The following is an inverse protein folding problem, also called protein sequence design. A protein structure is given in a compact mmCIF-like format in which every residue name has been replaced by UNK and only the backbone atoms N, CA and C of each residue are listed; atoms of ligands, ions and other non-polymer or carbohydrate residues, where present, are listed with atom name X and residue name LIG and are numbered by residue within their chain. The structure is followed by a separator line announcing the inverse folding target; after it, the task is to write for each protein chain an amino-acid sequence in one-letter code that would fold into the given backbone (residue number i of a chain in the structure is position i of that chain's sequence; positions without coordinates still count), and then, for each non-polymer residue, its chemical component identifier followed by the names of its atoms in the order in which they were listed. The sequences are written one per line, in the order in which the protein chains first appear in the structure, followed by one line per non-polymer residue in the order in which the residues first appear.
data_IF_532294945837
#
_entry.id   IF_532294945837
#
_cell.length_a   1.000
_cell.length_b   1.000
_cell.length_c   1.000
_cell.angle_alpha   90.00
_cell.angle_beta   90.00
_cell.angle_gamma   90.00
#
_symmetry.space_group_name_H-M   'P 1'
#
loop_
_entity.id
_entity.type
_entity.pdbx_description
1 polymer ?
#
# COMPACT_ATOMS: atom_id res chain seq x y z
N UNK A 1 45.56 38.55 -16.80
CA UNK A 1 45.33 37.98 -15.80
C UNK A 1 43.62 37.89 -15.52
N UNK A 2 43.08 37.43 -16.07
CA UNK A 2 41.46 37.33 -16.24
C UNK A 2 41.55 35.94 -16.27
N UNK A 3 41.78 35.18 -17.31
CA UNK A 3 41.30 33.88 -17.30
C UNK A 3 41.46 32.94 -15.88
N UNK A 4 42.51 32.71 -15.19
CA UNK A 4 42.36 31.93 -13.76
C UNK A 4 41.28 32.17 -13.17
N UNK A 5 40.87 33.51 -13.25
CA UNK A 5 39.43 33.45 -12.01
C UNK A 5 38.69 33.49 -12.40
N UNK A 6 37.72 33.63 -14.09
CA UNK A 6 36.96 32.96 -14.39
C UNK A 6 36.66 30.76 -14.79
N UNK A 7 38.01 30.51 -15.15
CA UNK A 7 38.00 29.11 -14.96
C UNK A 7 37.91 28.66 -13.27
N UNK A 8 38.16 29.43 -12.62
CA UNK A 8 38.47 29.26 -10.86
C UNK A 8 36.61 29.18 -10.30
N UNK A 9 36.00 30.24 -10.97
CA UNK A 9 34.81 30.61 -10.70
C UNK A 9 33.69 29.90 -11.38
N UNK A 10 34.16 29.35 -12.76
CA UNK A 10 33.23 28.50 -13.27
C UNK A 10 33.18 26.80 -12.60
N UNK A 11 34.34 26.49 -12.63
CA UNK A 11 34.83 25.52 -11.17
C UNK A 11 34.05 25.35 -9.79
N UNK A 12 33.79 26.27 -9.63
CA UNK A 12 33.62 26.59 -7.99
C UNK A 12 31.66 26.19 -8.21
N UNK A 13 30.94 26.81 -9.66
CA UNK A 13 29.77 26.98 -9.81
C UNK A 13 29.29 25.58 -9.94
N UNK A 14 30.12 24.94 -10.43
CA UNK A 14 30.04 23.19 -11.43
C UNK A 14 30.16 22.84 -10.06
N UNK A 15 31.08 23.31 -9.17
CA UNK A 15 31.50 21.81 -7.78
C UNK A 15 30.12 22.10 -7.00
N UNK A 16 29.70 23.36 -6.78
CA UNK A 16 28.77 23.98 -5.75
C UNK A 16 27.22 23.18 -6.18
N UNK A 17 26.72 22.83 -7.14
CA UNK A 17 26.03 22.43 -8.37
C UNK A 17 26.12 21.03 -8.07
N UNK A 18 27.32 20.11 -8.09
CA UNK A 18 27.24 18.63 -7.96
C UNK A 18 27.48 18.52 -7.27
N UNK A 19 27.32 18.63 -5.93
CA UNK A 19 27.33 19.04 -4.42
C UNK A 19 25.91 19.19 -4.13
N UNK A 20 25.30 20.09 -4.15
CA UNK A 20 24.22 19.90 -4.32
C UNK A 20 23.34 19.19 -4.47
N UNK A 21 23.44 18.44 -5.54
CA UNK A 21 22.61 17.98 -6.35
C UNK A 21 22.98 16.62 -6.11
N UNK A 22 23.98 16.29 -5.44
CA UNK A 22 24.52 15.31 -4.64
C UNK A 22 23.73 15.05 -3.40
N UNK A 23 23.94 15.83 -2.60
CA UNK A 23 23.23 15.93 -1.34
C UNK A 23 21.20 15.98 -1.30
N UNK A 24 21.11 16.36 -2.55
CA UNK A 24 19.87 16.63 -2.43
C UNK A 24 19.12 15.28 -3.14
N UNK A 25 20.37 14.41 -3.55
CA UNK A 25 19.67 12.88 -4.33
C UNK A 25 19.77 11.87 -2.84
N UNK A 26 21.23 12.09 -1.98
CA UNK A 26 21.21 11.47 -1.00
C UNK A 26 19.90 11.48 0.10
N UNK A 27 19.79 12.88 0.37
CA UNK A 27 18.26 13.06 1.36
C UNK A 27 17.01 12.36 0.94
N UNK A 28 16.83 12.60 -0.49
CA UNK A 28 15.79 12.19 -0.91
C UNK A 28 15.68 10.12 -0.88
N UNK A 29 17.13 9.33 -0.86
CA UNK A 29 17.30 8.30 -0.89
C UNK A 29 16.89 8.06 0.46
N UNK A 30 17.45 8.47 1.75
CA UNK A 30 16.91 8.62 2.67
C UNK A 30 15.84 8.46 3.53
N UNK A 31 14.99 9.45 2.96
CA UNK A 31 13.64 9.77 3.65
C UNK A 31 12.85 8.56 2.85
N UNK A 32 13.39 8.01 1.54
CA UNK A 32 12.73 7.27 1.03
C UNK A 32 12.79 5.55 1.73
N UNK A 33 14.31 5.36 2.28
CA UNK A 33 14.40 4.42 2.80
C UNK A 33 13.94 4.52 4.36
N UNK A 34 13.79 5.85 4.81
CA UNK A 34 12.84 5.58 6.26
C UNK A 34 11.29 5.50 6.01
N UNK A 35 10.59 5.88 4.99
CA UNK A 35 9.65 5.96 4.32
C UNK A 35 9.09 4.38 4.53
N UNK A 36 9.87 3.53 3.64
CA UNK A 36 9.87 2.13 3.54
C UNK A 36 10.00 1.14 4.77
N UNK A 37 10.62 1.94 5.78
CA UNK A 37 11.03 0.81 6.65
C UNK A 37 9.88 1.90 7.93
N UNK A 38 9.39 2.52 8.11
CA UNK A 38 8.34 3.15 8.67
C UNK A 38 6.99 1.81 8.59
N UNK A 39 6.72 1.55 6.81
CA UNK A 39 5.88 1.10 6.59
C UNK A 39 5.69 -0.25 6.71
N UNK A 40 7.20 -1.15 6.59
CA UNK A 40 7.32 -1.64 7.23
C UNK A 40 7.29 -2.43 8.54
N UNK A 41 7.84 -1.82 9.58
CA UNK A 41 7.26 -1.45 11.20
C UNK A 41 6.32 -1.97 11.26
N UNK A 42 5.20 -0.62 10.97
CA UNK A 42 4.03 -1.06 11.07
C UNK A 42 3.16 -2.14 10.89
N UNK A 43 3.61 -2.40 9.40
CA UNK A 43 3.04 -3.45 8.87
C UNK A 43 3.30 -5.23 9.74
N UNK A 44 4.41 -4.89 9.92
CA UNK A 44 5.24 -5.66 11.49
C UNK A 44 4.81 -5.69 13.12
N UNK A 45 4.05 -4.55 12.69
CA UNK A 45 4.12 -4.66 14.49
C UNK A 45 3.42 -5.42 15.05
N UNK A 46 3.21 -5.70 16.69
CA UNK A 46 2.37 -6.87 17.35
C UNK A 46 0.97 -6.01 16.87
N UNK A 47 0.84 -4.62 17.06
CA UNK A 47 -0.12 -4.20 17.10
C UNK A 47 -1.38 -4.52 15.80
N UNK A 48 -0.51 -4.49 14.74
CA UNK A 48 -1.10 -4.35 13.31
C UNK A 48 -1.24 -5.86 13.07
N UNK A 49 -0.70 -6.44 13.23
CA UNK A 49 -0.79 -8.21 13.36
C UNK A 49 -1.96 -8.90 13.86
N UNK A 50 -2.83 -7.67 15.14
CA UNK A 50 -4.15 -8.45 15.01
C UNK A 50 -4.94 -8.15 13.86
N UNK A 51 -4.69 -6.79 13.19
CA UNK A 51 -5.31 -6.66 11.83
C UNK A 51 -5.37 -7.56 10.92
N UNK A 52 -4.01 -8.07 10.97
CA UNK A 52 -3.94 -8.90 10.07
C UNK A 52 -4.49 -10.71 10.39
N UNK A 53 -4.50 -10.66 11.42
CA UNK A 53 -5.29 -11.64 11.50
C UNK A 53 -6.90 -12.22 11.41
N UNK A 54 -6.82 -11.08 12.26
CA UNK A 54 -8.80 -10.73 11.49
C UNK A 54 -9.43 -10.81 10.10
N UNK A 55 -8.04 -9.74 9.40
CA UNK A 55 -8.47 -10.32 7.58
C UNK A 55 -8.39 -11.57 7.68
N UNK A 56 -7.39 -12.43 7.94
CA UNK A 56 -7.49 -13.44 7.66
C UNK A 56 -8.18 -14.63 7.76
N UNK A 57 -8.91 -14.68 9.09
CA UNK A 57 -9.98 -15.00 9.66
C UNK A 57 -11.60 -14.94 8.58
N UNK A 58 -11.90 -13.36 8.65
CA UNK A 58 -12.46 -12.89 8.04
C UNK A 58 -12.79 -13.64 6.46
N UNK A 59 -11.37 -13.78 5.81
CA UNK A 59 -11.37 -14.25 4.64
C UNK A 59 -11.25 -15.74 4.79
N UNK A 60 -11.67 -16.42 5.16
CA UNK A 60 -11.77 -17.81 5.63
C UNK A 60 -13.33 -17.98 5.70
N UNK A 61 -13.83 -17.21 6.49
CA UNK A 61 -15.28 -17.29 6.65
C UNK A 61 -15.69 -17.07 5.56
N UNK A 62 -15.18 -15.84 4.68
CA UNK A 62 -16.07 -15.51 3.03
C UNK A 62 -15.79 -16.90 2.36
N UNK A 63 -14.55 -17.62 2.29
CA UNK A 63 -14.26 -18.86 1.50
C UNK A 63 -15.52 -19.76 1.57
N UNK A 64 -15.53 -19.82 3.22
CA UNK A 64 -16.47 -21.09 3.34
C UNK A 64 -17.85 -20.70 3.27
N UNK A 65 -18.32 -19.18 3.19
CA UNK A 65 -19.71 -19.06 2.85
C UNK A 65 -20.23 -18.69 4.08
N UNK A 66 -19.81 -18.15 5.58
CA UNK A 66 -20.28 -17.88 6.68
C UNK A 66 -20.46 -16.45 6.69
N UNK A 67 -19.76 -15.76 5.36
CA UNK A 67 -19.91 -14.00 5.31
C UNK A 67 -20.13 -13.75 3.86
N UNK A 68 -21.07 -13.05 3.85
CA UNK A 68 -21.13 -12.14 2.24
C UNK A 68 -20.19 -11.32 2.44
N UNK A 69 -19.69 -11.30 1.34
CA UNK A 69 -18.43 -9.83 0.51
C UNK A 69 -19.51 -8.74 0.66
N UNK A 70 -20.67 -8.77 -0.02
CA UNK A 70 -21.58 -7.40 0.04
C UNK A 70 -21.87 -7.16 0.82
N UNK A 71 -22.33 -7.82 2.11
CA UNK A 71 -22.43 -7.75 3.84
C UNK A 71 -21.32 -6.83 3.77
N UNK A 72 -19.92 -7.24 3.87
CA UNK A 72 -18.80 -6.39 4.22
C UNK A 72 -18.59 -4.97 3.85
N UNK A 73 -18.94 -4.99 2.00
CA UNK A 73 -18.74 -4.27 1.43
C UNK A 73 -19.82 -2.79 1.53
N UNK A 74 -21.16 -3.00 2.34
CA UNK A 74 -21.85 -1.98 2.66
C UNK A 74 -21.08 -0.75 3.33
N UNK A 75 -20.19 -1.38 4.35
CA UNK A 75 -19.40 -0.77 5.51
C UNK A 75 -18.90 0.35 4.71
N UNK A 76 -18.42 0.05 3.33
CA UNK A 76 -17.24 0.83 2.74
C UNK A 76 -17.71 1.93 1.41
N UNK A 77 -19.07 2.22 1.49
CA UNK A 77 -18.98 3.49 0.32
C UNK A 77 -20.41 4.17 1.15
N UNK A 78 -20.86 4.79 0.54
CA UNK A 78 -21.69 6.58 1.22
C UNK A 78 -23.15 6.73 0.00
N UNK A 79 -24.28 6.63 0.39
CA UNK A 79 -24.59 6.24 1.67
C UNK A 79 -24.83 5.12 1.92
N UNK A 80 -24.44 4.02 1.94
CA UNK A 80 -24.38 2.60 2.33
C UNK A 80 -25.32 2.51 3.37
N UNK A 81 -25.59 1.11 3.76
CA UNK A 81 -26.54 0.58 4.35
C UNK A 81 -26.09 0.09 5.64
N UNK A 82 -26.95 -0.48 6.32
CA UNK A 82 -26.44 -1.89 7.49
C UNK A 82 -25.24 -2.71 7.15
N UNK A 83 -24.29 -2.41 7.76
CA UNK A 83 -23.02 -2.89 7.54
C UNK A 83 -22.49 -4.14 8.21
N UNK A 84 -21.76 -5.30 8.01
CA UNK A 84 -21.47 -5.96 8.50
C UNK A 84 -20.35 -5.83 9.51
N UNK A 85 -20.21 -5.93 10.83
CA UNK A 85 -19.82 -5.89 12.19
C UNK A 85 -18.87 -6.37 12.34
N UNK A 86 -19.51 -7.93 12.43
CA UNK A 86 -18.64 -9.04 12.58
C UNK A 86 -18.22 -9.23 13.97
N UNK A 87 -17.36 -10.70 14.22
CA UNK A 87 -16.82 -10.77 15.59
C UNK A 87 -15.84 -9.77 16.59
N UNK A 88 -16.27 -9.40 17.81
CA UNK A 88 -15.35 -8.78 18.34
C UNK A 88 -13.38 -9.85 18.62
N UNK A 89 -12.62 -9.31 17.97
CA UNK A 89 -11.02 -9.82 18.57
C UNK A 89 -10.19 -8.69 18.64
N UNK A 90 -9.24 -8.94 19.57
CA UNK A 90 -8.65 -7.72 19.81
C UNK A 90 -9.08 -6.34 20.61
N UNK A 91 -10.20 -6.53 20.91
CA UNK A 91 -11.27 -5.03 21.75
C UNK A 91 -11.97 -4.21 20.18
N UNK A 92 -11.53 -4.69 18.98
CA UNK A 92 -11.81 -4.46 17.81
C UNK A 92 -12.93 -5.29 17.20
N UNK A 93 -13.90 -4.78 16.14
CA UNK A 93 -14.80 -5.32 15.53
C UNK A 93 -14.04 -5.68 13.99
N UNK A 94 -14.51 -6.94 13.19
CA UNK A 94 -13.65 -7.63 11.82
C UNK A 94 -13.84 -6.32 10.98
N UNK A 95 -15.16 -5.33 10.87
CA UNK A 95 -15.26 -4.31 10.29
C UNK A 95 -14.22 -3.09 10.66
N UNK A 96 -13.86 -3.00 11.88
CA UNK A 96 -12.71 -2.07 12.44
C UNK A 96 -11.31 -2.28 11.95
N UNK A 97 -11.08 -3.49 12.18
CA UNK A 97 -9.87 -4.26 11.83
C UNK A 97 -9.48 -3.92 10.33
N UNK A 98 -10.63 -4.28 9.13
CA UNK A 98 -10.78 -4.26 7.82
C UNK A 98 -10.92 -2.24 7.67
N UNK A 99 -11.49 -1.79 8.41
CA UNK A 99 -11.24 -0.45 8.39
C UNK A 99 -9.19 0.17 8.56
N UNK A 100 -8.96 -0.53 9.32
CA UNK A 100 -7.70 -0.11 9.82
C UNK A 100 -6.59 -0.68 8.56
N UNK A 101 -6.91 -1.88 8.40
CA UNK A 101 -5.88 -2.23 7.36
C UNK A 101 -5.98 -1.55 5.71
N UNK A 102 -7.45 -1.10 5.07
CA UNK A 102 -7.85 -0.36 4.45
C UNK A 102 -6.95 1.30 4.53
N UNK A 103 -7.09 1.83 5.47
CA UNK A 103 -6.16 2.89 6.31
C UNK A 103 -5.05 2.78 5.45
N UNK A 104 -3.91 1.30 6.18
CA UNK A 104 -2.74 1.13 5.84
C UNK A 104 -2.24 1.13 4.20
N UNK A 105 -3.53 0.80 3.87
CA UNK A 105 -3.15 0.11 2.14
C UNK A 105 -3.59 1.73 1.46
N UNK A 106 -4.22 2.59 1.96
CA UNK A 106 -4.56 3.82 1.53
C UNK A 106 -2.89 4.83 1.64
N UNK A 107 -2.64 4.53 2.81
CA UNK A 107 -0.87 5.57 2.76
C UNK A 107 0.03 4.77 2.28
N UNK A 108 0.05 3.07 2.12
CA UNK A 108 1.08 2.58 0.99
C UNK A 108 0.70 3.05 -0.11
N UNK A 109 -0.30 2.80 -0.37
CA UNK A 109 -0.61 3.64 -2.04
C UNK A 109 -0.06 5.32 -2.26
N UNK A 110 -0.21 5.78 -1.36
CA UNK A 110 0.20 7.01 -1.76
C UNK A 110 1.67 7.50 -1.48
N UNK A 111 2.30 6.81 -0.83
CA UNK A 111 3.93 6.63 -0.35
C UNK A 111 4.52 6.05 -1.79
N UNK A 112 4.17 5.06 -2.42
CA UNK A 112 4.55 4.80 -3.50
C UNK A 112 4.33 5.70 -4.72
N UNK A 113 2.56 6.20 -4.70
CA UNK A 113 2.08 7.50 -6.13
C UNK A 113 2.97 8.39 -6.19
N UNK A 114 3.76 8.92 -4.68
CA UNK A 114 4.55 9.60 -4.52
C UNK A 114 6.37 9.55 -4.58
N UNK A 115 6.37 7.69 -4.77
CA UNK A 115 8.12 7.79 -5.34
C UNK A 115 8.60 8.36 -3.96
N UNK A 116 7.61 7.91 -2.65
CA UNK A 116 8.48 8.33 -1.27
C UNK A 116 8.88 6.96 -0.58
N UNK A 117 9.16 6.08 -1.24
CA UNK A 117 9.32 4.47 -0.98
C UNK A 117 10.33 4.09 -1.72
N UNK A 118 11.42 3.19 -1.65
CA UNK A 118 12.24 2.39 -2.27
C UNK A 118 11.06 1.29 -2.41
N UNK A 119 10.80 0.91 -3.79
CA UNK A 119 9.68 -0.19 -4.36
C UNK A 119 10.49 -1.57 -4.11
N UNK A 120 11.50 -1.72 -4.60
CA UNK A 120 12.52 -3.20 -4.29
C UNK A 120 12.33 -3.53 -3.13
N UNK A 121 12.68 -2.64 -1.78
CA UNK A 121 12.47 -3.07 -0.79
C UNK A 121 11.45 -3.32 -0.12
N UNK A 122 10.44 -2.57 -0.49
CA UNK A 122 9.01 -3.11 0.03
C UNK A 122 8.35 -4.50 -1.26
N UNK A 123 8.49 -3.87 -2.48
CA UNK A 123 8.32 -5.72 -2.94
C UNK A 123 8.58 -6.92 -1.96
N UNK A 124 10.21 -6.99 -1.64
CA UNK A 124 10.76 -7.94 -0.88
C UNK A 124 10.34 -8.13 0.20
N UNK A 125 10.58 -6.99 0.73
CA UNK A 125 9.86 -7.40 2.18
C UNK A 125 8.22 -7.59 2.64
N UNK A 126 7.43 -7.08 1.96
CA UNK A 126 6.19 -7.42 1.61
C UNK A 126 5.33 -7.75 1.24
N UNK A 127 6.07 -7.50 -0.22
CA UNK A 127 5.10 -7.98 -1.43
C UNK A 127 4.29 -9.53 -1.02
N UNK A 128 5.08 -10.66 -0.83
CA UNK A 128 4.48 -11.94 -0.27
C UNK A 128 3.54 -11.74 0.89
N UNK A 129 3.25 -10.79 2.20
CA UNK A 129 2.39 -11.23 3.25
C UNK A 129 1.56 -10.80 2.62
N UNK A 130 1.28 -9.23 1.93
CA UNK A 130 0.50 -8.40 1.82
C UNK A 130 -0.49 -9.52 0.57
N UNK A 131 -0.32 -10.29 -0.28
CA UNK A 131 -1.12 -11.16 -0.97
C UNK A 131 -1.85 -12.05 -0.29
N UNK A 132 -1.78 -12.21 0.81
CA UNK A 132 -2.81 -12.99 1.90
C UNK A 132 -4.12 -12.48 1.99
N UNK A 133 -3.39 -10.96 2.43
CA UNK A 133 -5.04 -10.38 2.88
C UNK A 133 -5.52 -9.54 1.30
N UNK A 134 -4.77 -9.49 0.43
CA UNK A 134 -5.24 -9.06 -0.46
C UNK A 134 -6.47 -9.42 -1.53
N UNK A 135 -6.89 -10.45 -1.03
CA UNK A 135 -8.04 -11.58 -1.87
C UNK A 135 -8.85 -11.35 -0.79
N UNK A 136 -9.17 -11.32 -0.45
CA UNK A 136 -10.09 -10.40 1.07
C UNK A 136 -10.58 -8.62 0.21
N UNK A 137 -9.56 -8.12 0.39
CA UNK A 137 -9.70 -6.65 0.67
C UNK A 137 -9.59 -6.43 -1.25
N UNK A 138 -9.17 -7.04 -2.20
CA UNK A 138 -9.77 -6.68 -3.36
C UNK A 138 -11.35 -6.86 -3.67
N UNK A 139 -11.70 -7.98 -2.75
CA UNK A 139 -13.59 -8.65 -3.45
C UNK A 139 -14.08 -7.86 -2.93
N UNK A 140 -14.16 -7.19 -1.45
CA UNK A 140 -14.92 -6.06 -1.22
C UNK A 140 -14.42 -4.96 -2.01
N UNK A 141 -13.32 -4.45 -2.33
CA UNK A 141 -13.09 -3.28 -3.23
C UNK A 141 -14.07 -3.50 -4.22
N UNK A 142 -14.04 -4.19 -5.17
CA UNK A 142 -14.64 -4.68 -6.35
C UNK A 142 -16.56 -4.41 -5.87
N UNK A 143 -16.84 -5.30 -4.59
CA UNK A 143 -17.76 -5.54 -4.12
C UNK A 143 -18.55 -3.83 -3.68
N UNK A 144 -17.97 -2.63 -3.53
CA UNK A 144 -18.55 -1.80 -3.05
C UNK A 144 -18.56 -0.39 -3.79
N UNK A 145 -17.37 -0.01 -5.11
CA UNK A 145 -17.51 0.25 -6.45
C UNK A 145 -18.90 -0.41 -7.12
N UNK A 146 -19.18 -1.45 -7.49
CA UNK A 146 -20.45 -2.31 -8.00
C UNK A 146 -21.82 -1.68 -6.76
N UNK A 147 -21.59 -1.49 -5.85
CA UNK A 147 -23.00 -1.53 -5.13
C UNK A 147 -23.12 0.06 -5.03
N UNK A 148 -21.92 0.95 -4.96
CA UNK A 148 -22.26 2.54 -5.34
C UNK A 148 -22.72 2.52 -6.87
N UNK A 149 -21.99 1.95 -7.47
CA UNK A 149 -22.58 2.53 -8.59
C UNK A 149 -23.71 1.93 -9.31
N UNK A 150 -24.61 0.49 -8.78
CA UNK A 150 -25.76 0.31 -8.73
C UNK A 150 -26.77 1.70 -7.89
N UNK A 151 -26.30 2.01 -6.82
CA UNK A 151 -27.12 2.68 -6.20
C UNK A 151 -26.93 4.33 -6.67
N UNK A 152 -26.32 4.72 -8.12
CA UNK A 152 -26.03 5.79 -8.35
C UNK A 152 -25.31 6.86 -7.53
N UNK A 153 -24.21 6.21 -6.67
CA UNK A 153 -23.54 7.40 -5.22
C UNK A 153 -22.29 7.54 -6.03
N UNK A 154 -21.37 8.08 -5.38
CA UNK A 154 -20.02 8.34 -5.65
C UNK A 154 -19.56 7.13 -5.29
N UNK A 155 -18.35 6.87 -6.21
CA UNK A 155 -17.73 5.42 -5.86
C UNK A 155 -16.49 5.88 -4.76
N UNK A 156 -16.17 5.23 -4.10
CA UNK A 156 -15.10 5.19 -3.21
C UNK A 156 -13.50 5.32 -3.64
N UNK A 157 -13.02 6.00 -2.67
CA UNK A 157 -11.74 6.37 -3.55
C UNK A 157 -10.35 5.03 -3.01
N UNK A 158 -10.77 4.74 -2.08
CA UNK A 158 -9.83 3.62 -1.39
C UNK A 158 -9.81 2.69 -2.34
N UNK A 159 -10.62 1.97 -3.37
CA UNK A 159 -10.48 0.90 -3.94
C UNK A 159 -9.36 1.34 -4.95
N UNK A 160 -9.08 2.43 -5.28
CA UNK A 160 -7.74 3.08 -6.46
C UNK A 160 -6.73 2.43 -5.69
N UNK A 161 -6.33 3.17 -4.69
CA UNK A 161 -5.52 2.57 -3.37
C UNK A 161 -5.07 1.52 -3.44
N UNK A 162 -5.75 0.20 -3.26
CA UNK A 162 -5.63 -1.09 -3.74
C UNK A 162 -5.35 -1.74 -4.70
N UNK A 163 -5.97 -1.17 -5.99
CA UNK A 163 -5.30 -0.91 -7.12
C UNK A 163 -3.79 -0.50 -7.39
N UNK A 164 -3.24 0.29 -6.99
CA UNK A 164 -2.08 0.79 -7.10
C UNK A 164 -0.99 -0.38 -6.05
N UNK A 165 -1.48 -0.54 -4.92
CA UNK A 165 -0.76 -1.61 -4.42
C UNK A 165 -0.48 -2.80 -5.06
N UNK A 166 -1.63 -3.14 -5.56
CA UNK A 166 -1.20 -4.65 -6.39
C UNK A 166 -0.20 -4.77 -7.72
N UNK A 167 -0.31 -3.18 -8.67
CA UNK A 167 0.20 -3.20 -9.51
C UNK A 167 1.40 -2.72 -9.38
N UNK A 168 2.21 -1.98 -8.14
CA UNK A 168 3.08 -1.51 -7.64
C UNK A 168 4.17 -2.48 -7.34
N UNK A 169 3.19 -3.38 -5.91
CA UNK A 169 3.79 -4.01 -5.12
C UNK A 169 3.97 -5.71 -5.49
N UNK A 170 2.81 -5.95 -5.82
CA UNK A 170 1.61 -7.45 -5.77
C UNK A 170 2.41 -8.12 -7.43
N UNK A 171 2.13 -6.97 -8.28
CA UNK A 171 2.08 -7.75 -9.84
C UNK A 171 3.67 -8.20 -9.99
N UNK A 172 4.61 -7.36 -9.71
CA UNK A 172 5.58 -7.15 -10.68
C UNK A 172 6.66 -8.50 -9.50
N UNK A 173 6.23 -8.74 -8.30
CA UNK A 173 6.41 -10.08 -7.38
C UNK A 173 5.54 -11.41 -7.99
N UNK A 174 4.61 -11.57 -8.52
CA UNK A 174 4.13 -12.53 -9.27
C UNK A 174 4.85 -12.68 -10.75
N UNK A 175 4.95 -11.87 -10.85
CA UNK A 175 5.39 -11.80 -12.74
C UNK A 175 6.90 -12.73 -12.48
N UNK A 176 7.89 -12.27 -11.20
CA UNK A 176 9.02 -11.96 -10.70
C UNK A 176 9.49 -14.15 -10.61
N UNK A 177 8.25 -14.56 -10.06
CA UNK A 177 8.03 -16.03 -9.34
C UNK A 177 7.32 -16.90 -10.21
N UNK A 178 7.02 -16.65 -11.32
CA UNK A 178 6.47 -17.17 -12.35
C UNK A 178 7.59 -17.35 -13.45
N UNK A 179 8.15 -16.44 -13.29
CA UNK A 179 9.57 -16.56 -14.42
C UNK A 179 10.50 -17.35 -14.12
N UNK A 180 10.69 -17.54 -12.79
CA UNK A 180 11.79 -18.08 -11.87
C UNK A 180 11.42 -20.10 -11.86
N UNK A 181 9.76 -20.11 -12.41
CA UNK A 181 9.48 -21.62 -12.77
C UNK A 181 9.05 -21.76 -13.47
N UNK A 182 9.59 -21.01 -15.16
CA UNK A 182 9.71 -21.56 -16.20
C UNK A 182 10.94 -22.02 -16.38
N UNK A 183 11.79 -21.25 -15.47
CA UNK A 183 13.60 -21.90 -15.84
C UNK A 183 13.94 -22.70 -15.15
N UNK A 184 13.35 -23.53 -14.58
CA UNK A 184 13.76 -24.94 -13.84
C UNK A 184 13.29 -25.92 -14.52
#
# INVERSE_FOLDING_TARGET
MWLPFVTAAVGSFFGSVGGFLSALTMARRAERYKTTTDLMNEYFSIDFTHHRESLFQTGRRLVAGDVDVDDIALGFWFPGGLCYIGETYASLTEHQHLTVYIGYMVRLADSVSRRRVDLTTLQNGLGTELLWEYGLVSKVAHAATRQADEAGAPAPSWPDSVKTVHDSVLAPRIAKQHRNRQEK
#
